data_IF_723652240669
#
_entry.id   IF_723652240669
#
_cell.length_a   1.000
_cell.length_b   1.000
_cell.length_c   1.000
_cell.angle_alpha   90.00
_cell.angle_beta   90.00
_cell.angle_gamma   90.00
#
_symmetry.space_group_name_H-M   'P 1'
#
loop_
_entity.id
_entity.type
_entity.pdbx_description
1 polymer ?
#
# COMPACT_ATOMS: atom_id res chain seq x y z
N UNK A 1 10.52 4.01 -23.07
CA UNK A 1 8.67 3.59 -22.12
C UNK A 1 7.80 4.83 -22.56
N UNK A 2 6.62 4.33 -23.31
CA UNK A 2 5.60 5.65 -23.73
C UNK A 2 4.93 6.28 -22.56
N UNK A 3 4.30 7.42 -23.08
CA UNK A 3 3.07 7.74 -21.88
C UNK A 3 2.20 6.93 -21.60
N UNK A 4 1.61 6.27 -22.33
CA UNK A 4 0.44 5.12 -21.89
C UNK A 4 1.10 3.69 -21.13
N UNK A 5 2.73 3.64 -21.36
CA UNK A 5 3.08 2.63 -20.72
C UNK A 5 3.42 2.75 -19.23
N UNK A 6 4.10 4.05 -19.10
CA UNK A 6 3.99 4.94 -17.57
C UNK A 6 2.31 4.61 -16.76
N UNK A 7 1.09 4.95 -17.93
CA UNK A 7 -0.09 5.34 -16.77
C UNK A 7 -0.40 3.66 -16.52
N UNK A 8 -0.27 2.84 -17.62
CA UNK A 8 -0.61 1.30 -17.70
C UNK A 8 0.33 0.78 -16.42
N UNK A 9 1.47 0.94 -15.81
CA UNK A 9 1.81 0.75 -14.99
C UNK A 9 1.63 1.36 -13.53
N UNK A 10 1.27 2.31 -13.63
CA UNK A 10 0.49 3.40 -12.37
C UNK A 10 -0.58 2.46 -11.96
N UNK A 11 -1.20 2.72 -12.84
CA UNK A 11 -2.42 1.76 -12.74
C UNK A 11 -2.25 0.34 -12.29
N UNK A 12 -1.68 -0.57 -12.50
CA UNK A 12 -1.31 -1.89 -12.18
C UNK A 12 -0.93 -1.77 -10.76
N UNK A 13 -0.12 -0.88 -10.33
CA UNK A 13 0.86 -0.66 -8.96
C UNK A 13 -0.09 0.00 -7.88
N UNK A 14 -0.83 0.85 -8.64
CA UNK A 14 -2.38 1.28 -7.45
C UNK A 14 -3.26 -0.08 -7.68
N UNK A 15 -3.58 -0.71 -8.43
CA UNK A 15 -4.35 -1.88 -8.40
C UNK A 15 -4.29 -2.67 -7.32
N UNK A 16 -2.46 -3.05 -7.48
CA UNK A 16 -1.86 -4.42 -6.18
C UNK A 16 -2.18 -3.43 -4.96
N UNK A 17 -1.92 -2.51 -4.65
CA UNK A 17 -1.54 -1.96 -3.27
C UNK A 17 -3.43 -1.74 -2.80
N UNK A 18 -4.00 -1.64 -3.30
CA UNK A 18 -5.53 -1.51 -3.25
C UNK A 18 -6.00 -3.09 -2.88
N UNK A 19 -6.03 -4.38 -3.92
CA UNK A 19 -5.85 -5.74 -3.70
C UNK A 19 -5.03 -5.99 -2.17
N UNK A 20 -4.35 -5.43 -1.83
CA UNK A 20 -3.51 -5.44 -0.63
C UNK A 20 -4.11 -5.32 0.77
N UNK A 21 -4.34 -3.72 0.68
CA UNK A 21 -5.39 -3.01 1.29
C UNK A 21 -7.04 -4.23 1.79
N UNK A 22 -7.61 -4.48 0.56
CA UNK A 22 -8.47 -5.09 0.71
C UNK A 22 -8.47 -7.01 1.26
N UNK A 23 -7.48 -7.04 1.05
CA UNK A 23 -6.72 -8.34 1.58
C UNK A 23 -7.11 -8.26 2.82
N UNK A 24 -6.57 -6.82 3.83
CA UNK A 24 -6.43 -6.68 5.35
C UNK A 24 -7.54 -6.61 5.76
N UNK A 25 -8.72 -5.90 5.18
CA UNK A 25 -9.86 -6.33 5.87
C UNK A 25 -10.40 -7.58 5.66
N UNK A 26 -10.17 -8.57 4.78
CA UNK A 26 -11.15 -9.85 4.71
C UNK A 26 -9.93 -10.56 5.77
N UNK A 27 -8.83 -10.32 5.90
CA UNK A 27 -8.12 -10.69 6.80
C UNK A 27 -8.28 -10.80 8.53
N UNK A 28 -8.62 -9.11 8.70
CA UNK A 28 -9.52 -8.85 10.02
C UNK A 28 -10.37 -9.82 10.69
N UNK A 29 -11.47 -9.76 9.38
CA UNK A 29 -12.73 -10.23 9.39
C UNK A 29 -12.62 -11.69 9.89
N UNK A 30 -11.53 -12.82 9.14
CA UNK A 30 -11.05 -13.83 9.38
C UNK A 30 -10.25 -13.99 10.58
N UNK A 31 -10.56 -13.03 11.54
CA UNK A 31 -9.07 -13.24 12.86
C UNK A 31 -7.94 -13.69 13.04
N UNK A 32 -7.50 -13.41 11.63
CA UNK A 32 -6.11 -13.90 11.31
C UNK A 32 -5.18 -13.28 12.42
N UNK A 33 -3.85 -13.66 12.75
CA UNK A 33 -3.12 -13.37 13.88
C UNK A 33 -2.11 -11.81 13.51
N UNK A 34 -1.96 -11.67 11.91
CA UNK A 34 -1.16 -10.84 11.32
C UNK A 34 -1.57 -10.09 10.29
N UNK A 35 -3.16 -9.55 10.30
CA UNK A 35 -3.92 -9.10 8.98
C UNK A 35 -2.63 -8.08 8.10
N UNK A 36 -2.00 -7.54 8.50
CA UNK A 36 -1.16 -6.83 7.83
C UNK A 36 0.04 -6.99 7.34
N UNK A 37 0.64 -8.17 8.14
CA UNK A 37 1.75 -8.83 7.36
C UNK A 37 1.81 -8.61 6.19
N UNK A 38 0.97 -9.39 5.25
CA UNK A 38 0.90 -9.19 3.19
C UNK A 38 1.20 -7.37 3.13
N UNK A 39 0.10 -6.66 3.12
CA UNK A 39 0.58 -5.44 3.12
C UNK A 39 1.79 -4.70 3.45
N UNK A 40 2.55 -5.09 4.73
CA UNK A 40 3.52 -4.71 4.99
C UNK A 40 4.81 -5.28 4.11
N UNK A 41 4.99 -6.38 3.74
CA UNK A 41 5.24 -7.00 3.47
C UNK A 41 5.43 -6.36 1.91
N UNK A 42 4.61 -5.85 1.20
CA UNK A 42 4.38 -5.88 0.04
C UNK A 42 4.85 -4.03 -0.16
N UNK A 43 4.86 -3.45 0.73
CA UNK A 43 5.02 -2.08 0.60
C UNK A 43 6.64 -2.07 1.16
N UNK A 44 7.29 -2.81 1.84
CA UNK A 44 8.69 -3.42 2.18
C UNK A 44 9.40 -3.64 0.74
N UNK A 45 9.00 -4.65 0.00
CA UNK A 45 9.58 -4.81 -1.18
C UNK A 45 10.11 -3.47 -2.07
N UNK A 46 8.94 -2.77 -2.15
CA UNK A 46 9.02 -1.11 -2.93
C UNK A 46 9.66 -0.32 -1.87
N UNK A 47 10.23 -0.12 -0.66
CA UNK A 47 11.02 0.84 -0.24
C UNK A 47 9.43 2.00 0.55
N UNK A 48 8.91 1.51 0.06
CA UNK A 48 7.63 2.60 1.20
C UNK A 48 7.04 2.19 2.29
N UNK A 49 7.35 1.61 3.41
CA UNK A 49 7.26 1.79 4.47
C UNK A 49 7.57 2.81 4.99
N UNK A 50 6.30 3.46 5.67
CA UNK A 50 6.43 4.75 6.85
C UNK A 50 7.42 4.53 7.67
N UNK A 51 8.13 5.86 7.54
CA UNK A 51 9.67 6.07 8.86
C UNK A 51 8.83 5.45 9.99
N UNK A 52 9.75 4.30 10.84
CA UNK A 52 9.42 4.27 12.16
C UNK A 52 8.77 5.14 12.98
N UNK A 53 7.26 4.65 13.67
CA UNK A 53 7.06 5.72 14.92
C UNK A 53 6.18 6.84 13.91
N UNK A 54 6.09 6.65 12.75
CA UNK A 54 5.12 7.44 11.70
C UNK A 54 3.71 7.13 12.44
N UNK A 55 2.77 8.59 12.81
CA UNK A 55 1.79 8.93 12.67
C UNK A 55 0.57 8.45 11.48
N UNK A 56 -0.22 7.72 11.45
CA UNK A 56 -1.28 7.98 10.47
C UNK A 56 -1.82 9.20 9.65
N UNK A 57 -1.49 10.14 10.47
CA UNK A 57 -1.93 11.71 10.04
C UNK A 57 -0.55 12.18 9.55
N UNK A 58 0.72 11.58 9.72
CA UNK A 58 1.62 11.74 9.27
C UNK A 58 2.10 11.71 7.78
N UNK A 59 1.53 10.25 7.84
CA UNK A 59 1.52 9.20 6.46
C UNK A 59 0.79 9.58 5.76
N UNK A 60 -0.99 10.12 5.76
CA UNK A 60 -1.64 11.40 5.14
C UNK A 60 -1.24 12.19 4.50
N UNK A 61 -0.97 13.35 5.59
CA UNK A 61 -0.33 14.47 4.73
C UNK A 61 1.08 14.40 3.78
N UNK A 62 1.84 13.51 4.13
CA UNK A 62 3.09 13.27 2.63
C UNK A 62 2.66 12.81 1.39
N UNK A 63 0.65 12.30 1.65
CA UNK A 63 0.52 11.53 0.26
C UNK A 63 -0.07 12.68 -0.36
N UNK A 64 -0.93 13.60 0.17
CA UNK A 64 -1.87 14.47 -0.18
C UNK A 64 -1.16 15.74 -0.96
N UNK A 65 0.11 15.78 -1.19
CA UNK A 65 0.94 17.05 -1.58
C UNK A 65 1.31 17.09 -2.94
N UNK A 66 0.49 17.06 -4.37
CA UNK A 66 0.40 17.82 -5.51
C UNK A 66 -0.63 18.35 -5.95
#
# INVERSE_FOLDING_TARGET
MTDTDRLALLAAEHAALLAAARAVFAAIELEEIDPLGYLRDHLAERGQLPVDGARPSQILAAGGGV
#
